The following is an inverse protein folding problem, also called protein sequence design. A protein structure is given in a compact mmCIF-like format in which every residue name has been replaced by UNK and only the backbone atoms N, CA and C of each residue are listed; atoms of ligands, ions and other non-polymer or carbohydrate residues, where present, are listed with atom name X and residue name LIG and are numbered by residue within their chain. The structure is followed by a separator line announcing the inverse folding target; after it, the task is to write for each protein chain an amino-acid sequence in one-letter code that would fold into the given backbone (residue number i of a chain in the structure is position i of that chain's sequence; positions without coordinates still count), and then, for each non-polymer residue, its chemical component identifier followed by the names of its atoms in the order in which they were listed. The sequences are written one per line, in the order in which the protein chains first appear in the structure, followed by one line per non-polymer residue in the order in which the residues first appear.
data_IF_995830057405
#
_entry.id   IF_995830057405
#
_cell.length_a   1.000
_cell.length_b   1.000
_cell.length_c   1.000
_cell.angle_alpha   90.00
_cell.angle_beta   90.00
_cell.angle_gamma   90.00
#
_symmetry.space_group_name_H-M   'P 1'
#
loop_
_entity.id
_entity.type
_entity.pdbx_description
1 polymer ?
#
# COMPACT_ATOMS: atom_id res chain seq x y z
N UNK A 1 -16.02 -2.50 -6.24
CA UNK A 1 -16.01 -2.24 -7.50
C UNK A 1 -15.83 -3.11 -8.38
N UNK A 2 -16.09 -2.21 -9.62
CA UNK A 2 -16.16 -2.85 -10.76
C UNK A 2 -15.14 -3.33 -11.20
N UNK A 3 -15.71 -4.38 -12.21
CA UNK A 3 -14.26 -5.37 -12.34
C UNK A 3 -13.09 -4.69 -13.34
N UNK A 4 -13.12 -3.52 -14.08
CA UNK A 4 -11.91 -2.87 -14.44
C UNK A 4 -10.88 -1.94 -13.68
N UNK A 5 -11.55 -1.85 -12.68
CA UNK A 5 -11.14 -1.24 -11.56
C UNK A 5 -10.02 -2.24 -11.08
N UNK A 6 -9.49 -3.37 -10.87
CA UNK A 6 -9.15 -3.85 -10.67
C UNK A 6 -7.83 -4.12 -11.57
N UNK A 7 -8.19 -4.09 -13.02
CA UNK A 7 -6.96 -4.16 -14.17
C UNK A 7 -6.16 -2.91 -14.19
N UNK A 8 -6.58 -2.00 -13.84
CA UNK A 8 -6.15 -0.56 -13.96
C UNK A 8 -5.26 -0.32 -12.42
N UNK A 9 -5.78 -0.62 -11.31
CA UNK A 9 -4.84 -1.46 -10.22
C UNK A 9 -3.60 -2.24 -10.44
N UNK A 10 -3.84 -2.80 -10.89
CA UNK A 10 -2.86 -3.85 -11.14
C UNK A 10 -1.55 -2.96 -12.50
N UNK A 11 -2.28 -2.81 -13.44
CA UNK A 11 -1.69 -2.19 -14.64
C UNK A 11 -1.09 -0.89 -14.16
N UNK A 12 -1.73 -0.02 -13.52
CA UNK A 12 -1.24 1.39 -12.93
C UNK A 12 -0.57 1.97 -11.54
N UNK A 13 -0.82 0.68 -10.59
CA UNK A 13 -0.20 1.29 -9.39
C UNK A 13 1.71 0.80 -9.51
N UNK A 14 2.18 1.43 -8.83
CA UNK A 14 4.08 1.16 -8.98
C UNK A 14 3.41 -0.12 -8.36
N UNK A 15 4.93 -0.84 -8.40
CA UNK A 15 5.83 -1.97 -7.38
C UNK A 15 6.46 -1.43 -6.24
N UNK A 16 6.93 -2.03 -6.04
CA UNK A 16 8.09 -1.47 -4.31
C UNK A 16 9.09 -2.71 -4.88
N UNK A 17 10.73 -1.58 -4.95
CA UNK A 17 11.76 -1.80 -4.72
C UNK A 17 11.99 -2.95 -3.98
N UNK A 18 12.61 -4.49 -4.43
CA UNK A 18 13.06 -5.30 -3.97
C UNK A 18 13.84 -5.15 -2.07
N UNK A 19 14.90 -4.40 -2.21
CA UNK A 19 14.86 -3.95 -0.94
C UNK A 19 14.36 -3.99 0.37
N UNK A 20 12.81 -3.68 0.12
CA UNK A 20 12.08 -3.34 1.18
C UNK A 20 11.38 -4.41 2.12
N UNK A 21 11.82 -5.55 1.53
CA UNK A 21 11.28 -6.71 2.27
C UNK A 21 12.90 -7.47 3.00
N UNK A 22 13.99 -6.74 2.96
CA UNK A 22 15.09 -6.91 3.73
C UNK A 22 15.03 -6.43 4.86
N UNK A 23 14.60 -5.53 5.03
CA UNK A 23 14.66 -4.32 6.01
C UNK A 23 14.47 -4.98 7.49
N UNK A 24 13.67 -5.58 7.57
CA UNK A 24 13.29 -6.35 8.97
C UNK A 24 14.37 -7.14 9.31
N UNK A 25 15.36 -7.30 8.84
CA UNK A 25 16.61 -8.37 8.73
C UNK A 25 16.36 -9.74 9.30
N UNK A 26 15.32 -10.28 8.51
CA UNK A 26 14.52 -12.07 8.88
C UNK A 26 15.31 -12.60 8.03
N UNK A 27 14.96 -14.33 8.41
CA UNK A 27 15.62 -15.51 7.38
C UNK A 27 15.00 -15.76 6.71
N UNK A 28 15.02 -16.63 5.82
CA UNK A 28 14.37 -16.68 4.45
C UNK A 28 12.95 -17.91 5.19
N UNK A 29 13.59 -18.28 5.98
CA UNK A 29 12.39 -19.22 7.09
C UNK A 29 11.03 -18.66 7.57
N UNK A 30 11.41 -17.50 7.57
CA UNK A 30 10.18 -16.50 8.20
C UNK A 30 9.28 -16.82 7.73
N UNK A 31 8.35 -16.72 8.68
CA UNK A 31 6.26 -16.68 8.55
C UNK A 31 6.31 -15.41 8.73
N UNK A 32 5.86 -14.72 7.27
CA UNK A 32 5.31 -13.09 7.22
C UNK A 32 3.88 -13.02 6.93
N UNK A 33 3.52 -12.22 7.19
CA UNK A 33 2.07 -11.65 7.13
C UNK A 33 1.95 -10.32 6.30
N UNK A 34 1.11 -10.54 5.03
CA UNK A 34 1.25 -8.69 4.23
C UNK A 34 -0.55 -8.35 4.66
N UNK A 35 -1.10 -7.49 4.54
CA UNK A 35 -2.10 -7.19 5.32
C UNK A 35 -2.28 -5.53 4.61
N UNK A 36 -4.14 -6.03 4.09
CA UNK A 36 -4.20 -5.26 2.93
C UNK A 36 -3.41 -5.19 1.45
N UNK A 37 -3.33 -6.97 1.55
CA UNK A 37 -2.36 -7.66 0.19
C UNK A 37 -3.16 -7.17 -1.18
N UNK A 38 -4.31 -6.81 -1.34
CA UNK A 38 -4.57 -6.03 -2.34
C UNK A 38 -4.45 -7.34 -3.45
N UNK A 39 -3.94 -6.65 -4.40
CA UNK A 39 -3.73 -7.85 -5.88
C UNK A 39 -2.47 -8.59 -5.75
N UNK A 40 -1.58 -8.52 -4.81
CA UNK A 40 -0.08 -8.72 -4.19
C UNK A 40 1.12 -8.49 -4.75
N UNK A 41 0.78 -6.97 -4.77
CA UNK A 41 2.19 -6.35 -5.89
C UNK A 41 3.08 -6.08 -4.76
N UNK A 42 3.22 -6.41 -3.39
CA UNK A 42 3.93 -7.15 -2.11
C UNK A 42 3.92 -8.12 -2.11
N UNK A 43 3.38 -9.13 -1.74
CA UNK A 43 3.02 -10.30 -1.52
C UNK A 43 4.02 -10.62 -2.51
N UNK A 44 3.97 -10.35 -3.60
CA UNK A 44 5.18 -11.29 -5.19
C UNK A 44 6.11 -10.93 -4.27
N UNK A 45 6.77 -9.82 -3.70
CA UNK A 45 8.50 -10.00 -3.41
C UNK A 45 8.29 -10.70 -1.84
N UNK A 46 7.33 -10.97 -0.93
CA UNK A 46 7.13 -11.80 -0.12
C UNK A 46 7.97 -13.43 -0.18
N UNK A 47 6.79 -13.33 -1.23
CA UNK A 47 6.77 -15.40 -2.08
C UNK A 47 8.37 -15.39 -2.69
N UNK A 48 9.23 -14.43 -2.99
CA UNK A 48 10.10 -14.50 -3.52
C UNK A 48 11.31 -14.32 -2.54
N UNK A 49 11.27 -14.35 -0.88
CA UNK A 49 12.06 -14.33 -0.11
C UNK A 49 11.87 -15.21 0.69
N UNK A 50 10.44 -14.97 1.51
CA UNK A 50 10.20 -15.58 2.45
C UNK A 50 9.75 -16.97 2.16
N UNK A 51 10.03 -18.51 3.09
CA UNK A 51 8.97 -19.32 2.93
C UNK A 51 8.07 -19.62 3.30
N UNK A 52 7.07 -18.94 3.78
CA UNK A 52 5.68 -18.99 4.22
C UNK A 52 5.18 -17.28 4.38
N UNK A 53 4.05 -17.35 3.85
CA UNK A 53 3.39 -15.73 3.33
C UNK A 53 1.94 -15.71 3.69
N UNK A 54 1.60 -15.51 4.25
CA UNK A 54 0.19 -15.06 4.20
C UNK A 54 -0.69 -13.69 4.14
N UNK A 55 -1.47 -13.67 2.86
CA UNK A 55 -1.72 -12.42 2.69
C UNK A 55 -3.45 -12.53 3.00
N UNK A 56 -3.64 -11.11 3.90
CA UNK A 56 -4.33 -10.79 4.38
C UNK A 56 -5.68 -9.96 3.79
N UNK A 57 -6.99 -9.72 2.79
CA UNK A 57 -7.18 -9.21 1.90
C UNK A 57 -8.88 -9.38 2.33
N UNK A 58 -9.32 -8.14 2.63
CA UNK A 58 -11.22 -7.66 3.13
C UNK A 58 -11.86 -8.14 1.59
N UNK A 59 -11.04 -7.60 0.63
CA UNK A 59 -12.32 -7.66 -0.36
C UNK A 59 -12.07 -8.88 -1.69
N UNK A 60 -12.80 -9.37 -1.83
CA UNK A 60 -13.02 -10.91 -2.82
C UNK A 60 -12.25 -10.88 -3.70
N UNK A 61 -12.36 -9.66 -4.54
CA UNK A 61 -12.30 -9.46 -6.01
C UNK A 61 -10.66 -9.35 -5.81
N UNK A 62 -9.95 -8.28 -5.26
CA UNK A 62 -9.07 -7.94 -4.91
C UNK A 62 -8.25 -9.91 -4.44
N UNK A 63 -8.68 -10.29 -3.65
CA UNK A 63 -8.04 -11.47 -2.93
C UNK A 63 -8.30 -12.54 -4.48
N UNK A 64 -9.30 -12.65 -4.93
CA UNK A 64 -9.44 -13.25 -6.30
C UNK A 64 -8.14 -13.09 -7.05
N UNK A 65 -8.29 -11.97 -7.55
CA UNK A 65 -6.45 -11.49 -8.44
C UNK A 65 -5.27 -12.14 -7.67
N UNK A 66 -5.15 -11.57 -6.40
CA UNK A 66 -3.91 -12.05 -5.32
C UNK A 66 -3.88 -13.59 -5.53
N UNK A 67 -4.79 -14.41 -5.90
CA UNK A 67 -4.72 -15.78 -5.60
C UNK A 67 -4.63 -16.63 -7.15
N UNK A 68 -4.48 -16.00 -8.24
CA UNK A 68 -4.18 -15.53 -9.74
C UNK A 68 -2.74 -15.38 -10.12
N UNK A 69 -2.25 -14.21 -9.14
CA UNK A 69 -1.05 -13.56 -9.21
C UNK A 69 0.16 -14.22 -8.44
N UNK A 70 0.03 -14.58 -7.32
CA UNK A 70 0.82 -14.60 -6.06
C UNK A 70 -0.04 -16.42 -5.59
N UNK A 71 -0.25 -17.43 -6.42
CA UNK A 71 -0.81 -18.65 -5.94
C UNK A 71 0.29 -19.44 -4.81
N UNK A 72 1.65 -19.20 -4.72
CA UNK A 72 2.41 -19.68 -3.50
C UNK A 72 1.61 -18.83 -1.86
N UNK A 73 1.19 -17.56 -2.07
CA UNK A 73 0.90 -17.11 -1.05
C UNK A 73 -0.55 -17.67 -0.29
N UNK A 74 -0.76 -18.03 1.13
CA UNK A 74 -1.65 -18.16 1.42
C UNK A 74 -2.71 -16.88 1.83
N UNK A 75 -3.41 -17.12 0.55
CA UNK A 75 -4.31 -15.52 0.86
C UNK A 75 -5.87 -16.24 1.44
N UNK A 76 -6.31 -15.27 2.70
CA UNK A 76 -7.27 -15.19 3.77
C UNK A 76 -7.77 -13.99 3.94
N UNK A 77 -9.13 -14.12 4.16
CA UNK A 77 -10.15 -13.11 4.55
C UNK A 77 -9.89 -12.50 5.71
N UNK A 78 -9.79 -10.93 5.57
CA UNK A 78 -9.41 -10.41 6.93
C UNK A 78 -9.22 -9.09 6.51
N UNK A 79 -9.24 -8.11 8.12
CA UNK A 79 -8.47 -6.91 7.98
C UNK A 79 -7.82 -6.81 9.42
N UNK A 80 -6.77 -5.45 9.37
CA UNK A 80 -5.96 -5.24 9.86
C UNK A 80 -6.77 -5.15 11.78
N UNK A 81 -7.89 -4.97 11.95
CA UNK A 81 -8.26 -5.15 13.55
C UNK A 81 -8.76 -6.19 13.31
N UNK A 82 -9.16 -7.24 12.61
CA UNK A 82 -9.69 -8.80 12.29
C UNK A 82 -8.24 -9.40 11.75
N UNK A 83 -7.35 -10.35 12.32
CA UNK A 83 -6.48 -11.09 11.65
C UNK A 83 -6.59 -12.53 12.29
N UNK A 84 -7.28 -13.41 11.20
CA UNK A 84 -7.24 -14.96 11.47
C UNK A 84 -6.42 -15.98 11.14
N UNK A 85 -5.29 -15.20 12.32
CA UNK A 85 -4.36 -16.41 13.00
C UNK A 85 -3.94 -16.16 14.19
N UNK A 86 -3.60 -17.62 14.72
CA UNK A 86 -3.05 -17.49 15.78
C UNK A 86 -2.20 -16.59 16.74
N UNK A 87 -2.15 -16.43 17.82
CA UNK A 87 -0.91 -15.55 18.60
C UNK A 87 0.23 -15.84 18.62
N UNK A 88 1.16 -14.65 18.01
CA UNK A 88 2.11 -15.13 18.33
C UNK A 88 2.83 -16.11 16.72
N UNK A 89 1.90 -16.10 15.85
CA UNK A 89 1.93 -16.88 14.59
C UNK A 89 3.32 -16.25 13.25
N UNK A 90 3.33 -14.98 13.53
CA UNK A 90 4.19 -14.61 12.49
C UNK A 90 5.71 -13.39 12.71
N UNK A 91 6.02 -13.47 12.33
CA UNK A 91 7.54 -13.38 12.57
C UNK A 91 8.11 -11.85 11.82
N UNK A 92 7.23 -11.35 10.83
CA UNK A 92 7.11 -9.89 10.89
C UNK A 92 5.53 -10.23 9.86
N UNK A 93 5.05 -8.65 10.43
CA UNK A 93 3.54 -8.13 9.61
C UNK A 93 4.20 -7.43 8.85
N UNK A 94 3.96 -6.77 7.71
CA UNK A 94 3.70 -5.72 6.32
C UNK A 94 2.82 -5.48 6.16
N UNK A 95 2.48 -4.03 5.83
CA UNK A 95 1.42 -3.30 5.10
C UNK A 95 1.95 -2.32 4.73
N UNK A 96 1.35 -2.33 2.96
CA UNK A 96 1.77 -1.86 1.96
C UNK A 96 0.26 -0.75 0.84
N UNK A 97 0.36 0.33 0.79
CA UNK A 97 -0.44 1.27 0.63
C UNK A 97 -1.68 1.16 1.26
N UNK A 98 -2.11 0.33 3.12
CA UNK A 98 -2.78 0.00 3.63
C UNK A 98 -3.62 0.18 4.67
N UNK A 99 -2.13 0.70 5.62
CA UNK A 99 -2.11 0.95 6.92
C UNK A 99 -2.91 2.40 7.40
N UNK A 100 -2.90 2.95 6.49
CA UNK A 100 -3.95 4.19 6.68
C UNK A 100 -5.39 4.05 6.68
N UNK A 101 -6.00 3.22 6.42
CA UNK A 101 -7.63 2.18 6.05
C UNK A 101 -8.05 2.04 7.85
N UNK A 102 -6.74 1.71 8.79
CA UNK A 102 -7.02 0.87 9.75
C UNK A 102 -5.76 1.74 10.90
N UNK A 103 -5.15 2.72 10.74
CA UNK A 103 -4.44 3.13 11.82
C UNK A 103 -5.10 3.36 12.94
N UNK A 104 -5.17 2.52 13.80
CA UNK A 104 -5.99 2.90 15.13
C UNK A 104 -5.20 1.91 15.97
N UNK A 105 -5.67 2.06 17.47
CA UNK A 105 -4.94 0.95 18.30
C UNK A 105 -5.38 -0.21 18.66
N UNK A 106 -6.77 -1.05 18.05
CA UNK A 106 -7.06 -1.86 17.98
C UNK A 106 -6.65 -2.97 16.77
N UNK A 107 -5.97 -2.06 15.35
CA UNK A 107 -5.26 -3.15 14.35
C UNK A 107 -3.65 -2.62 15.16
N UNK A 108 -3.46 -2.08 15.81
CA UNK A 108 -1.93 -2.36 16.69
C UNK A 108 -1.97 -3.20 17.60
N UNK A 109 -2.95 -3.75 18.53
CA UNK A 109 -3.20 -4.31 19.08
C UNK A 109 -3.28 -5.98 18.64
N UNK A 110 -4.27 -6.32 17.58
CA UNK A 110 -4.30 -7.57 17.12
C UNK A 110 -2.87 -8.03 16.03
N UNK A 111 -2.12 -6.81 15.51
CA UNK A 111 -1.02 -6.74 14.41
C UNK A 111 0.08 -7.53 16.02
N UNK A 112 0.13 -7.18 16.99
CA UNK A 112 1.23 -7.36 18.10
C UNK A 112 0.28 -8.16 18.69
N UNK A 113 -0.84 -9.03 18.74
CA UNK A 113 -1.07 -10.46 19.21
C UNK A 113 -0.62 -10.86 17.68
N UNK A 114 -0.67 -11.42 16.45
CA UNK A 114 0.12 -12.28 15.59
C UNK A 114 1.35 -12.31 15.96
N UNK A 115 1.82 -11.06 16.03
CA UNK A 115 3.31 -11.20 16.15
C UNK A 115 3.55 -12.12 16.95
N UNK A 116 5.06 -12.71 16.87
CA UNK A 116 6.22 -13.10 17.81
C UNK A 116 6.75 -12.08 18.47
N UNK A 117 7.26 -12.11 19.86
CA UNK A 117 7.99 -11.34 20.86
C UNK A 117 9.51 -10.29 19.83
N UNK A 118 9.22 -9.48 19.54
CA UNK A 118 10.48 -8.83 18.90
C UNK A 118 10.51 -9.06 17.06
N UNK A 119 8.97 -9.25 16.73
CA UNK A 119 8.76 -9.69 15.37
C UNK A 119 8.79 -7.81 15.16
N UNK A 120 8.97 -8.09 13.88
CA UNK A 120 8.99 -6.84 12.52
C UNK A 120 7.52 -6.44 12.60
N UNK A 121 6.96 -4.73 12.32
CA UNK A 121 5.76 -4.29 11.71
C UNK A 121 6.44 -3.47 10.81
N UNK A 122 6.26 -3.41 9.70
CA UNK A 122 6.85 -2.64 8.27
C UNK A 122 6.04 -2.23 7.48
N UNK A 123 5.65 -1.26 7.36
CA UNK A 123 4.42 -0.13 6.84
C UNK A 123 5.22 0.32 5.92
N UNK A 124 4.89 0.85 4.84
CA UNK A 124 5.22 1.77 3.15
C UNK A 124 4.46 2.11 2.35
N UNK A 125 4.72 3.25 2.09
CA UNK A 125 3.83 3.69 0.74
C UNK A 125 5.21 4.34 -0.59
N UNK A 126 3.85 4.35 -1.65
CA UNK A 126 4.91 4.86 -2.81
C UNK A 126 4.41 6.40 -2.77
N UNK A 127 5.45 7.08 -2.60
CA UNK A 127 4.94 8.58 -3.05
C UNK A 127 6.22 9.26 -4.23
N UNK A 128 5.61 10.66 -4.89
CA UNK A 128 6.41 11.38 -5.50
C UNK A 128 7.70 11.49 -5.39
N UNK A 129 8.40 11.41 -5.75
CA UNK A 129 9.96 12.29 -5.36
C UNK A 129 10.39 13.36 -6.94
N UNK A 130 10.16 14.57 -6.19
CA UNK A 130 11.01 15.65 -7.65
C UNK A 130 9.78 16.01 -8.45
N UNK A 131 10.57 16.84 -9.67
CA UNK A 131 9.61 16.91 -10.75
C UNK A 131 8.66 15.98 -11.24
N UNK A 132 7.50 15.97 -11.77
CA UNK A 132 6.53 15.63 -12.40
C UNK A 132 6.56 16.06 -13.84
N UNK A 133 6.52 15.70 -14.84
CA UNK A 133 5.87 15.97 -16.40
C UNK A 133 5.19 17.05 -16.42
N UNK A 134 5.21 18.03 -16.79
CA UNK A 134 3.55 18.68 -17.36
C UNK A 134 2.69 18.17 -17.53
N UNK A 135 2.72 17.22 -18.23
CA UNK A 135 1.51 16.83 -18.88
C UNK A 135 1.09 15.77 -17.95
N UNK A 136 1.38 15.31 -17.51
CA UNK A 136 0.84 14.70 -15.91
C UNK A 136 0.21 15.85 -14.71
N UNK A 137 1.09 17.17 -14.61
CA UNK A 137 0.53 18.24 -13.70
C UNK A 137 -0.24 18.42 -14.41
N UNK A 138 -1.02 18.89 -16.09
CA UNK A 138 -2.21 19.56 -16.66
C UNK A 138 -3.57 17.97 -16.87
N UNK A 139 -2.94 16.99 -16.31
CA UNK A 139 -4.30 15.50 -16.45
C UNK A 139 -4.34 15.81 -14.65
N UNK A 140 -3.76 16.32 -13.59
CA UNK A 140 -4.12 16.44 -12.60
C UNK A 140 -5.37 17.59 -11.85
N UNK A 141 -4.78 18.87 -13.29
CA UNK A 141 -5.50 19.85 -13.28
C UNK A 141 -7.14 19.88 -13.86
N UNK A 142 -6.79 18.78 -14.79
CA UNK A 142 -7.87 18.58 -15.23
C UNK A 142 -9.34 17.19 -14.65
N UNK A 143 -8.33 17.01 -13.54
CA UNK A 143 -8.99 16.06 -12.86
C UNK A 143 -9.58 16.86 -11.42
N UNK A 144 -9.30 17.79 -10.98
CA UNK A 144 -9.36 18.79 -9.45
C UNK A 144 -10.50 19.30 -9.93
N UNK A 145 -11.13 19.77 -10.51
CA UNK A 145 -13.14 20.00 -10.49
C UNK A 145 -13.77 18.49 -10.35
N UNK A 146 -13.33 17.84 -10.55
CA UNK A 146 -14.08 16.48 -10.29
C UNK A 146 -13.76 15.86 -8.64
N UNK A 147 -12.97 16.53 -8.27
CA UNK A 147 -12.37 15.93 -6.78
C UNK A 147 -13.59 15.32 -5.80
N UNK A 148 -13.78 15.07 -5.09
CA UNK A 148 -15.11 14.56 -4.13
C UNK A 148 -14.97 15.81 -3.28
N UNK A 149 -15.68 16.84 -2.59
CA UNK A 149 -15.57 17.39 -1.68
C UNK A 149 -15.09 16.94 -0.16
N UNK A 150 -15.80 16.39 -0.05
CA UNK A 150 -15.54 15.23 1.15
C UNK A 150 -14.31 14.43 1.44
N UNK A 151 -13.68 14.22 0.45
CA UNK A 151 -13.09 13.01 0.15
C UNK A 151 -11.58 13.52 1.37
N UNK A 152 -12.10 12.93 2.43
CA UNK A 152 -10.89 13.10 3.82
C UNK A 152 -9.90 11.60 3.47
N UNK A 153 -9.17 11.59 2.02
CA UNK A 153 -8.58 10.58 1.78
C UNK A 153 -6.90 11.13 2.96
N UNK A 154 -6.48 10.04 3.64
CA UNK A 154 -5.35 10.47 4.47
C UNK A 154 -4.01 10.78 3.88
N UNK A 155 -3.86 10.49 1.97
CA UNK A 155 -2.83 10.19 1.72
C UNK A 155 -3.46 11.19 0.48
N UNK A 156 -2.59 12.79 -0.02
CA UNK A 156 -2.50 12.78 -1.11
C UNK A 156 -1.95 11.98 -2.10
N UNK A 157 -2.58 11.15 -3.42
CA UNK A 157 -2.06 10.03 -3.31
C UNK A 157 -2.23 10.89 -5.27
N UNK A 158 -1.89 12.07 -5.83
CA UNK A 158 -1.82 13.01 -6.66
C UNK A 158 -0.38 12.79 -7.17
N UNK A 159 0.22 12.69 -8.39
CA UNK A 159 1.60 12.26 -9.13
C UNK A 159 2.45 13.65 -8.68
N UNK A 160 1.59 14.90 -8.41
CA UNK A 160 2.37 16.51 -8.72
C UNK A 160 2.17 17.18 -6.72
N UNK A 161 1.49 16.39 -6.09
CA UNK A 161 1.57 16.89 -5.03
C UNK A 161 2.26 15.99 -3.99
N UNK A 162 3.34 15.86 -3.58
CA UNK A 162 4.26 15.51 -3.02
C UNK A 162 3.94 15.08 -1.49
N UNK A 163 3.48 13.74 -1.27
CA UNK A 163 3.21 13.61 0.29
C UNK A 163 2.55 13.85 1.11
N UNK A 164 1.85 14.76 1.41
CA UNK A 164 1.22 15.18 2.22
C UNK A 164 -0.01 14.45 2.90
N UNK A 165 0.57 12.87 3.24
CA UNK A 165 0.18 12.17 4.15
C UNK A 165 -0.36 12.81 5.55
N UNK A 166 -1.38 12.96 5.91
CA UNK A 166 -1.63 13.29 7.19
C UNK A 166 -0.65 12.47 7.87
N UNK A 167 0.23 13.11 9.18
CA UNK A 167 1.04 12.24 9.81
C UNK A 167 0.20 11.39 10.69
N UNK A 168 -1.06 11.58 10.87
CA UNK A 168 -2.05 11.35 11.55
C UNK A 168 -2.05 9.55 11.78
N UNK A 169 -1.71 8.60 10.83
CA UNK A 169 -1.37 7.13 11.34
C UNK A 169 -0.60 6.73 12.52
N UNK A 170 0.64 8.07 12.11
CA UNK A 170 1.45 7.64 13.44
C UNK A 170 1.08 7.90 14.78
N UNK A 171 -0.34 8.77 15.19
CA UNK A 171 -0.83 9.06 16.33
C UNK A 171 -1.43 7.47 16.73
N UNK A 172 -1.52 6.28 16.17
CA UNK A 172 -1.81 5.59 16.66
C UNK A 172 -0.31 4.50 17.30
N UNK A 173 0.50 5.01 16.96
CA UNK A 173 1.53 4.32 17.93
C UNK A 173 1.91 5.19 18.91
N UNK A 174 1.68 6.11 19.37
CA UNK A 174 1.55 7.08 20.74
C UNK A 174 1.68 6.02 21.74
N UNK A 175 0.60 5.21 21.72
CA UNK A 175 0.55 4.29 23.62
C UNK A 175 0.46 2.82 22.80
N UNK A 176 0.99 2.83 22.01
CA UNK A 176 1.23 1.20 21.45
C UNK A 176 2.41 0.18 22.05
N UNK A 177 2.45 -1.18 21.76
CA UNK A 177 3.63 -1.79 22.41
C UNK A 177 4.49 -2.02 21.38
N UNK A 178 4.59 -0.82 20.75
CA UNK A 178 5.55 -1.22 19.57
C UNK A 178 6.97 -0.29 19.77
N UNK A 179 8.15 -0.70 19.16
CA UNK A 179 9.28 0.26 19.23
C UNK A 179 9.42 1.67 18.83
N UNK A 180 10.13 2.62 19.06
CA UNK A 180 10.02 3.55 18.10
C UNK A 180 9.98 3.14 17.03
N UNK A 181 9.41 3.88 16.18
CA UNK A 181 9.25 4.21 14.33
C UNK A 181 10.62 4.46 13.79
N UNK A 182 11.36 3.68 12.90
CA UNK A 182 12.36 3.89 12.04
C UNK A 182 11.63 4.51 10.66
N UNK A 183 12.57 4.97 10.14
CA UNK A 183 12.23 5.14 8.15
C UNK A 183 13.61 5.58 7.62
N UNK A 184 12.93 4.36 6.15
CA UNK A 184 13.95 4.60 4.88
C UNK A 184 12.97 5.06 3.76
N UNK A 185 13.85 5.82 2.98
CA UNK A 185 13.67 6.29 1.74
C UNK A 185 13.97 5.79 0.61
N UNK A 186 13.65 4.42 -0.28
CA UNK A 186 14.30 3.96 -1.70
C UNK A 186 13.52 4.48 -2.86
N UNK A 187 14.69 4.79 -3.51
CA UNK A 187 14.31 5.39 -4.88
C UNK A 187 13.44 4.52 -5.51
N UNK A 188 12.45 4.45 -6.25
CA UNK A 188 11.58 3.58 -7.31
C UNK A 188 11.23 3.88 -8.49
N UNK A 189 11.56 4.70 -9.17
CA UNK A 189 12.14 5.16 -10.56
C UNK A 189 11.31 4.44 -10.97
N UNK A 190 9.98 4.70 -12.13
CA UNK A 190 9.33 3.74 -12.85
C UNK A 190 9.32 4.60 -14.62
N UNK A 191 9.47 3.77 -15.64
CA UNK A 191 9.30 4.09 -16.98
C UNK A 191 8.16 3.43 -17.30
N UNK A 192 6.84 3.80 -17.70
CA UNK A 192 5.63 4.28 -17.74
C UNK A 192 5.34 4.31 -19.73
N UNK A 193 4.33 3.24 -19.83
CA UNK A 193 3.55 4.12 -21.17
C UNK A 193 2.56 4.89 -20.28
N UNK A 194 1.82 5.79 -21.62
CA UNK A 194 0.66 6.55 -21.58
C UNK A 194 -0.17 5.68 -20.61
N UNK A 195 -1.12 4.39 -21.12
CA UNK A 195 -1.82 3.38 -20.99
C UNK A 195 -2.02 2.87 -19.39
N UNK A 196 -0.89 2.49 -19.08
CA UNK A 196 -0.39 2.68 -17.67
C UNK A 196 -0.89 3.84 -16.50
N UNK A 197 -0.33 5.25 -17.10
CA UNK A 197 -0.90 6.08 -16.51
C UNK A 197 -2.21 6.51 -16.54
N UNK A 198 -3.03 6.24 -17.72
CA UNK A 198 -4.53 6.28 -18.00
C UNK A 198 -5.33 5.05 -16.73
N UNK A 199 -4.72 4.22 -16.53
CA UNK A 199 -4.97 2.99 -15.29
C UNK A 199 -4.40 3.46 -14.39
N UNK A 200 -3.69 4.39 -13.92
CA UNK A 200 -3.28 4.45 -12.27
C UNK A 200 -4.61 6.04 -12.29
N UNK A 201 -4.99 6.74 -13.09
CA UNK A 201 -5.91 7.33 -12.58
C UNK A 201 -7.26 6.99 -12.38
N UNK A 202 -7.43 6.21 -13.61
CA UNK A 202 -8.67 5.38 -13.59
C UNK A 202 -9.14 4.22 -12.44
N UNK A 203 -7.79 4.27 -11.71
CA UNK A 203 -7.64 3.05 -10.20
C UNK A 203 -8.26 4.22 -9.14
N UNK A 204 -7.99 5.41 -9.54
CA UNK A 204 -8.53 6.04 -8.22
C UNK A 204 -9.99 5.91 -7.60
N UNK A 205 -10.57 5.84 -6.80
CA UNK A 205 -11.62 5.02 -6.26
C UNK A 205 -12.94 6.02 -7.27
N UNK A 206 -12.57 7.10 -6.68
CA UNK A 206 -13.62 8.18 -6.98
C UNK A 206 -13.69 8.40 -8.76
N UNK A 207 -12.79 7.94 -9.51
CA UNK A 207 -13.14 7.60 -10.74
C UNK A 207 -13.66 6.18 -10.90
N UNK A 208 -13.50 5.31 -10.31
CA UNK A 208 -13.90 3.76 -10.57
C UNK A 208 -15.31 3.69 -10.33
N UNK A 209 -15.94 4.73 -9.52
CA UNK A 209 -17.63 4.47 -9.17
C UNK A 209 -17.85 5.62 -9.94
N UNK A 210 -17.79 6.32 -11.16
CA UNK A 210 -18.44 7.22 -11.76
C UNK A 210 -18.90 6.31 -13.05
N UNK A 211 -20.34 6.53 -13.46
CA UNK A 211 -21.03 6.15 -14.39
C UNK A 211 -19.93 6.14 -15.98
N UNK A 212 -20.33 5.00 -16.07
CA UNK A 212 -19.50 4.29 -17.05
C UNK A 212 -18.80 5.12 -18.54
N UNK A 213 -20.55 5.90 -19.35
CA UNK A 213 -19.73 6.68 -20.13
C UNK A 213 -18.88 7.85 -19.24
N UNK A 214 -19.37 8.59 -18.28
CA UNK A 214 -18.62 9.46 -17.46
C UNK A 214 -17.19 8.70 -17.43
N UNK A 215 -17.07 7.94 -16.97
CA UNK A 215 -15.53 7.60 -16.56
C UNK A 215 -15.21 7.30 -17.88
N UNK A 216 -15.68 6.87 -18.79
CA UNK A 216 -15.14 6.72 -20.18
C UNK A 216 -14.67 8.15 -20.73
N UNK A 217 -15.54 8.96 -20.80
CA UNK A 217 -14.73 10.16 -21.63
C UNK A 217 -13.93 10.61 -20.85
N UNK A 218 -13.81 11.06 -19.31
CA UNK A 218 -12.74 11.14 -18.71
C UNK A 218 -11.62 10.93 -18.65
N UNK A 219 -11.56 9.69 -18.72
CA UNK A 219 -10.41 8.69 -19.65
C UNK A 219 -10.02 9.07 -20.23
N UNK A 220 -10.88 8.99 -21.32
CA UNK A 220 -10.01 9.57 -22.83
C UNK A 220 -9.74 10.83 -23.02
N UNK A 221 -10.54 11.34 -22.28
CA UNK A 221 -9.73 13.21 -21.91
C UNK A 221 -8.48 13.26 -20.88
N UNK A 222 -8.14 12.48 -20.29
CA UNK A 222 -6.22 12.02 -19.49
C UNK A 222 -5.90 11.55 -20.36
N UNK A 223 -6.05 10.48 -21.42
CA UNK A 223 -5.40 10.00 -22.44
C UNK A 223 -5.07 11.05 -23.54
N UNK A 224 -5.90 11.90 -23.75
CA UNK A 224 -5.39 13.14 -24.82
C UNK A 224 -3.98 13.83 -24.65
N UNK A 225 -4.52 13.85 -23.15
CA UNK A 225 -3.26 15.01 -22.64
C UNK A 225 -1.63 14.17 -22.56
N UNK A 226 -2.07 12.83 -22.43
CA UNK A 226 -0.80 12.16 -22.43
C UNK A 226 0.04 11.80 -24.03
N UNK A 227 1.07 12.88 -24.33
CA UNK A 227 1.59 13.01 -25.95
C UNK A 227 2.69 12.15 -25.81
N UNK A 228 3.50 12.04 -24.62
CA UNK A 228 4.74 11.31 -24.97
C UNK A 228 4.86 10.04 -25.42
N UNK A 229 5.62 9.05 -25.63
CA UNK A 229 5.60 7.58 -25.81
C UNK A 229 5.96 6.72 -24.59
N UNK A 230 6.42 7.50 -23.65
CA UNK A 230 7.04 6.95 -22.38
C UNK A 230 7.08 8.14 -21.11
N UNK A 231 6.64 7.76 -20.16
CA UNK A 231 6.90 8.87 -19.02
C UNK A 231 7.64 8.55 -17.84
N UNK A 232 8.50 8.68 -16.92
CA UNK A 232 9.56 8.75 -16.06
C UNK A 232 8.81 9.14 -15.20
N UNK A 233 8.02 8.25 -13.92
CA UNK A 233 7.90 8.75 -12.89
C UNK A 233 8.71 8.87 -11.58
N UNK A 234 9.47 9.73 -10.91
CA UNK A 234 9.95 9.55 -9.61
C UNK A 234 9.61 9.28 -8.51
N UNK A 235 8.60 7.74 -8.51
CA UNK A 235 8.28 7.18 -7.38
C UNK A 235 9.46 7.20 -6.28
N UNK A 236 9.31 7.05 -5.11
CA UNK A 236 9.99 7.02 -3.94
C UNK A 236 9.58 5.91 -3.04
N UNK A 237 9.60 5.10 -2.62
CA UNK A 237 8.98 4.25 -1.35
C UNK A 237 9.41 4.64 -0.21
N UNK A 238 8.60 4.77 0.70
CA UNK A 238 9.12 5.26 2.01
C UNK A 238 8.44 4.42 2.84
N UNK A 239 9.69 3.66 3.74
CA UNK A 239 9.76 2.80 4.30
C UNK A 239 9.32 2.91 6.05
N UNK A 240 8.72 2.56 7.15
CA UNK A 240 8.71 2.49 8.37
C UNK A 240 8.67 1.38 8.82
N UNK A 241 9.61 1.31 10.11
CA UNK A 241 9.48 -0.10 10.34
C UNK A 241 10.02 -0.05 11.71
N UNK A 242 9.01 -1.05 12.65
CA UNK A 242 9.08 -0.82 14.25
C UNK A 242 9.46 -2.68 14.84
N UNK A 243 9.58 -2.57 15.81
CA UNK A 243 9.47 -3.95 16.51
C UNK A 243 8.45 -4.31 17.80
N UNK A 244 7.68 -4.98 17.88
CA UNK A 244 7.34 -5.44 19.24
C UNK A 244 8.14 -5.60 20.06
N UNK A 245 7.53 -4.67 21.41
CA UNK A 245 8.57 -4.58 22.44
C UNK A 245 8.38 -5.72 23.11
N UNK A 246 9.54 -6.01 24.05
CA UNK A 246 9.75 -7.32 24.83
C UNK A 246 9.14 -6.76 26.09
N UNK A 247 8.04 -8.44 26.38
CA UNK A 247 6.98 -7.91 27.29
C UNK A 247 7.37 -7.26 28.87
N UNK A 248 8.99 -7.29 28.98
CA UNK A 248 9.92 -6.61 29.90
C UNK A 248 8.91 -5.36 29.95
N UNK A 249 8.93 -4.69 29.12
CA UNK A 249 8.57 -3.08 29.16
C UNK A 249 7.18 -2.82 28.74
N UNK A 250 6.42 -3.74 28.74
CA UNK A 250 5.02 -3.27 28.52
C UNK A 250 4.63 -2.82 29.97
N UNK A 251 5.13 -3.60 31.06
CA UNK A 251 4.63 -3.19 32.54
C UNK A 251 4.99 -2.04 33.40
N UNK A 252 5.63 -1.00 32.36
CA UNK A 252 6.25 -0.24 33.42
C UNK A 252 5.70 1.07 32.95
N UNK A 253 4.77 1.28 32.67
CA UNK A 253 3.69 2.50 32.02
C UNK A 253 2.95 2.50 32.32
N UNK A 254 2.30 1.52 33.84
CA UNK A 254 1.42 1.61 34.04
C UNK A 254 0.87 2.44 35.66
#
# INVERSE_FOLDING_TARGET
MPKHWYEDYECGRPGYPPEVVRIPGLPSSATVVDIGAGTGKLTRLLVATFGRVVAVEPDDQMRGWLAVLCPEAHAIVGNGEQIPLPSGSADAVFAAQSFHWFANERALTEIARVMRPGGALVLMWNLPDGRIEPSIVAVEQLLEPHWPKDWDFPLDLGLSRAGHGSGDWRVAFAQSVFEELQEARLPNPQTVRPEALVAFFGSMGWIATLPGDTRSALLNEVRSRLTAAEYRLPWQTRVYWTRLAPASRAKANF
#
